data_IF_999626169149
#
_entry.id   IF_999626169149
#
_cell.length_a   1.000
_cell.length_b   1.000
_cell.length_c   1.000
_cell.angle_alpha   90.00
_cell.angle_beta   90.00
_cell.angle_gamma   90.00
#
_symmetry.space_group_name_H-M   'P 1'
#
loop_
_entity.id
_entity.type
_entity.pdbx_description
1 polymer ?
#
# COMPACT_ATOMS: atom_id res chain seq x y z
N UNK A 1 -1.47 9.52 13.28
CA UNK A 1 -1.49 10.73 13.53
C UNK A 1 -1.51 11.22 15.21
N UNK A 2 -0.54 11.80 15.63
CA UNK A 2 -0.59 11.70 16.99
C UNK A 2 -1.35 12.98 17.63
N UNK A 3 -2.70 12.57 18.38
CA UNK A 3 -3.87 13.89 18.51
C UNK A 3 -3.54 13.76 20.07
N UNK A 4 -3.24 14.70 20.69
CA UNK A 4 -3.50 15.39 22.26
C UNK A 4 -4.55 14.66 22.78
N UNK A 5 -4.34 14.21 23.93
CA UNK A 5 -4.97 13.39 24.82
C UNK A 5 -5.72 12.07 24.04
N UNK A 6 -4.74 11.74 23.10
CA UNK A 6 -4.70 10.04 22.50
C UNK A 6 -3.88 9.17 22.89
N UNK A 7 -4.15 8.54 23.47
CA UNK A 7 -3.10 7.45 23.91
C UNK A 7 -2.26 6.18 23.37
N UNK A 8 -3.59 5.69 22.97
CA UNK A 8 -3.71 4.50 21.81
C UNK A 8 -4.74 4.55 20.80
N UNK A 9 -4.44 4.30 19.27
CA UNK A 9 -5.49 4.17 18.42
C UNK A 9 -5.42 2.87 17.71
N UNK A 10 -6.12 1.76 17.43
CA UNK A 10 -5.83 0.63 16.73
C UNK A 10 -7.21 0.77 15.75
N UNK A 11 -6.66 0.36 14.56
CA UNK A 11 -7.92 0.15 13.72
C UNK A 11 -7.54 -1.21 12.74
N UNK A 12 -8.43 -1.64 11.82
CA UNK A 12 -8.85 -3.32 11.41
C UNK A 12 -9.76 -3.69 10.89
N UNK A 13 -10.06 -4.75 9.93
CA UNK A 13 -10.76 -5.72 9.82
C UNK A 13 -11.39 -6.25 11.21
N UNK A 14 -13.17 -6.33 10.74
CA UNK A 14 -13.23 -7.94 12.11
C UNK A 14 -13.09 -9.53 12.30
N UNK A 15 -12.00 -8.95 11.25
CA UNK A 15 -11.28 -10.44 11.25
C UNK A 15 -11.35 -11.25 12.90
N UNK A 16 -11.58 -12.71 13.19
CA UNK A 16 -11.72 -13.51 13.92
C UNK A 16 -10.01 -13.14 14.93
N UNK A 17 -9.29 -12.78 13.92
CA UNK A 17 -7.46 -12.35 14.54
C UNK A 17 -7.44 -11.39 15.29
N UNK A 18 -8.16 -10.19 14.16
CA UNK A 18 -8.01 -8.59 14.64
C UNK A 18 -9.08 -8.82 16.20
N UNK A 19 -10.03 -9.18 16.08
CA UNK A 19 -11.28 -9.00 17.48
C UNK A 19 -10.46 -9.72 18.43
N UNK A 20 -9.73 -10.88 18.38
CA UNK A 20 -8.66 -11.16 19.25
C UNK A 20 -7.68 -10.54 19.92
N UNK A 21 -6.88 -9.96 18.86
CA UNK A 21 -5.70 -9.07 19.32
C UNK A 21 -5.98 -7.86 20.28
N UNK A 22 -7.78 -7.11 19.95
CA UNK A 22 -8.22 -6.11 20.05
C UNK A 22 -8.69 -6.17 21.74
N UNK A 23 -9.28 -7.52 21.77
CA UNK A 23 -9.45 -7.96 22.85
C UNK A 23 -8.08 -8.23 24.33
N UNK A 24 -7.49 -8.56 23.69
CA UNK A 24 -5.93 -9.33 24.33
C UNK A 24 -5.24 -7.77 24.60
N UNK A 25 -5.54 -6.72 23.74
CA UNK A 25 -5.23 -5.72 24.47
C UNK A 25 -6.14 -4.20 24.99
N UNK A 26 -7.29 -5.30 25.99
CA UNK A 26 -8.44 -4.60 26.28
C UNK A 26 -9.45 -3.56 26.10
N UNK A 27 -9.50 -4.12 24.42
CA UNK A 27 -10.50 -3.57 24.26
C UNK A 27 -11.63 -3.86 24.02
N UNK A 28 -13.22 -3.09 24.06
CA UNK A 28 -14.33 -3.58 24.89
C UNK A 28 -15.13 -3.88 23.15
N UNK A 29 -15.28 -4.32 22.72
CA UNK A 29 -15.45 -4.73 20.76
C UNK A 29 -17.08 -5.09 21.00
N UNK A 30 -17.64 -4.87 19.73
CA UNK A 30 -19.22 -5.07 19.91
C UNK A 30 -19.36 -6.62 19.61
N UNK A 31 -20.62 -7.53 20.12
CA UNK A 31 -20.82 -9.04 19.85
C UNK A 31 -20.75 -9.46 18.70
N UNK A 32 -21.45 -8.43 17.45
CA UNK A 32 -21.79 -8.51 15.68
C UNK A 32 -20.80 -7.77 15.28
N UNK A 33 -19.66 -7.80 15.27
CA UNK A 33 -18.85 -7.56 14.58
C UNK A 33 -18.17 -8.92 13.65
N UNK A 34 -18.59 -8.04 12.16
CA UNK A 34 -18.07 -9.24 11.42
C UNK A 34 -16.99 -9.04 10.86
N UNK A 35 -16.12 -9.69 9.53
CA UNK A 35 -15.26 -9.90 8.90
C UNK A 35 -15.50 -8.76 8.00
N UNK A 36 -16.50 -8.28 7.49
CA UNK A 36 -16.42 -7.07 6.92
C UNK A 36 -16.69 -5.28 7.51
N UNK A 37 -16.97 -5.78 8.08
CA UNK A 37 -16.41 -4.13 9.39
C UNK A 37 -15.03 -3.45 9.52
N UNK A 38 -15.18 -2.33 9.14
CA UNK A 38 -13.87 -1.67 10.13
C UNK A 38 -14.05 -1.13 11.40
N UNK A 39 -12.93 -2.18 12.45
CA UNK A 39 -12.83 -1.51 13.84
C UNK A 39 -12.42 -0.44 13.56
N UNK A 40 -12.69 0.43 14.73
CA UNK A 40 -11.26 1.44 14.81
C UNK A 40 -11.40 1.87 16.75
N UNK A 41 -10.54 1.05 17.20
CA UNK A 41 -10.40 1.04 18.76
C UNK A 41 -9.90 2.47 19.28
N UNK A 42 -9.99 3.23 20.02
CA UNK A 42 -9.37 4.38 20.43
C UNK A 42 -9.23 4.21 21.91
N UNK A 43 -8.08 4.73 22.86
CA UNK A 43 -7.63 4.81 23.62
C UNK A 43 -7.52 6.51 24.15
N UNK A 44 -8.05 6.71 24.88
CA UNK A 44 -8.94 8.42 25.66
C UNK A 44 -8.37 8.54 26.43
N UNK A 45 -7.12 9.84 27.19
CA UNK A 45 -7.36 9.98 28.57
C UNK A 45 -8.47 11.16 29.42
N UNK A 46 -9.54 10.74 28.11
CA UNK A 46 -10.66 11.69 28.66
C UNK A 46 -11.85 11.75 28.05
N UNK A 47 -12.96 11.96 28.23
CA UNK A 47 -14.30 11.95 27.70
C UNK A 47 -13.99 13.21 26.31
N UNK A 48 -13.22 13.80 26.74
CA UNK A 48 -13.46 15.24 25.57
C UNK A 48 -12.77 14.73 24.73
N UNK A 49 -11.45 14.20 24.61
CA UNK A 49 -10.55 13.76 23.59
C UNK A 49 -11.30 13.09 22.80
N UNK A 50 -11.91 11.99 23.37
CA UNK A 50 -12.37 11.10 22.89
C UNK A 50 -13.90 10.93 22.01
N UNK A 51 -14.45 11.99 22.27
CA UNK A 51 -15.37 12.65 20.94
C UNK A 51 -15.04 13.78 20.37
N UNK A 52 -14.02 13.97 20.42
CA UNK A 52 -13.62 14.74 18.83
C UNK A 52 -12.44 14.03 18.29
N UNK A 53 -12.23 13.03 18.48
CA UNK A 53 -11.37 11.88 17.99
C UNK A 53 -12.66 10.74 16.96
N UNK A 54 -13.38 10.75 17.85
CA UNK A 54 -14.82 9.68 16.87
C UNK A 54 -15.31 10.77 16.11
N UNK A 55 -15.56 12.05 16.13
CA UNK A 55 -16.42 13.16 15.33
C UNK A 55 -15.41 13.12 13.81
N UNK A 56 -13.90 13.42 14.22
CA UNK A 56 -13.33 13.37 13.14
C UNK A 56 -13.17 12.36 12.78
N UNK A 57 -12.37 10.66 12.69
CA UNK A 57 -13.44 9.90 12.38
C UNK A 57 -14.63 9.48 11.52
N UNK A 58 -15.49 10.04 12.03
CA UNK A 58 -17.16 10.10 11.27
C UNK A 58 -16.85 11.08 10.09
N UNK A 59 -16.32 12.17 10.43
CA UNK A 59 -16.42 13.01 9.41
C UNK A 59 -15.25 12.65 8.29
N UNK A 60 -13.70 11.94 8.83
CA UNK A 60 -12.94 11.36 7.47
C UNK A 60 -13.43 10.28 6.91
N UNK A 61 -14.31 9.42 7.38
CA UNK A 61 -14.99 8.48 6.89
C UNK A 61 -16.26 9.12 5.84
N UNK A 62 -16.85 10.20 6.14
CA UNK A 62 -17.94 10.45 5.71
C UNK A 62 -17.37 11.44 4.40
N UNK A 63 -16.56 12.20 4.36
CA UNK A 63 -15.88 13.46 3.27
C UNK A 63 -14.80 12.33 2.32
N UNK A 64 -14.44 11.03 2.95
CA UNK A 64 -13.70 10.12 1.73
C UNK A 64 -15.23 9.48 0.39
N UNK A 65 -16.01 9.55 0.88
CA UNK A 65 -17.32 9.54 0.16
C UNK A 65 -17.66 9.98 -1.00
N UNK A 66 -17.17 11.98 -1.02
CA UNK A 66 -17.52 12.93 -1.29
C UNK A 66 -16.39 13.02 -3.00
N UNK A 67 -15.30 12.98 -3.06
CA UNK A 67 -14.63 12.52 -4.05
C UNK A 67 -14.94 11.56 -4.73
N UNK A 68 -15.60 11.05 -5.85
CA UNK A 68 -15.04 10.35 -6.84
C UNK A 68 -13.74 10.92 -7.32
N UNK A 69 -12.60 9.73 -7.00
CA UNK A 69 -11.83 9.23 -7.05
C UNK A 69 -12.01 8.95 -8.51
N UNK A 70 -10.85 9.35 -9.63
CA UNK A 70 -11.42 8.65 -10.90
C UNK A 70 -11.26 7.14 -10.82
N UNK A 71 -11.52 6.15 -10.88
CA UNK A 71 -11.68 4.34 -10.59
C UNK A 71 -10.96 4.57 -12.27
N UNK A 72 -9.89 3.55 -12.21
CA UNK A 72 -9.45 3.09 -13.42
C UNK A 72 -9.44 1.73 -13.14
N UNK A 73 -9.25 0.94 -14.55
CA UNK A 73 -10.11 -0.27 -14.40
C UNK A 73 -8.90 -1.21 -14.91
N UNK A 74 -7.91 -0.21 -16.10
CA UNK A 74 -6.49 -0.91 -16.46
C UNK A 74 -5.64 0.27 -16.26
N UNK A 75 -3.98 0.16 -16.75
CA UNK A 75 -3.39 0.73 -16.80
C UNK A 75 -3.31 1.72 -18.05
N UNK A 76 -4.21 0.74 -19.24
CA UNK A 76 -4.24 1.50 -20.31
C UNK A 76 -5.33 2.76 -20.00
N UNK A 77 -6.09 3.15 -19.00
CA UNK A 77 -6.80 3.89 -18.99
C UNK A 77 -6.42 5.38 -18.01
N UNK A 78 -4.92 5.32 -17.89
CA UNK A 78 -4.23 6.42 -17.39
C UNK A 78 -4.26 7.44 -18.12
N UNK A 79 -4.04 8.69 -18.37
CA UNK A 79 -2.94 9.61 -18.82
C UNK A 79 -1.39 9.64 -19.55
N UNK A 80 -1.03 9.91 -20.45
CA UNK A 80 -0.15 9.99 -20.69
C UNK A 80 0.87 10.53 -19.39
N UNK A 81 1.70 10.22 -18.53
CA UNK A 81 3.08 10.96 -17.92
C UNK A 81 1.81 11.08 -16.50
N UNK A 82 0.71 10.81 -16.33
CA UNK A 82 -0.28 11.00 -15.19
C UNK A 82 0.25 10.42 -13.85
N UNK A 83 1.43 9.16 -13.93
CA UNK A 83 1.55 8.89 -13.07
C UNK A 83 3.51 7.97 -13.32
N UNK A 84 3.93 8.86 -12.20
CA UNK A 84 5.51 8.06 -12.11
C UNK A 84 5.44 6.87 -12.36
N UNK A 85 5.30 5.79 -11.33
CA UNK A 85 5.14 4.33 -10.78
C UNK A 85 3.27 4.10 -10.84
N UNK A 86 3.70 2.95 -11.60
CA UNK A 86 2.95 1.94 -11.41
C UNK A 86 2.88 0.69 -10.59
N UNK A 87 2.40 0.44 -9.47
CA UNK A 87 2.49 -0.91 -8.65
C UNK A 87 1.92 -1.86 -9.08
N UNK A 88 2.10 -3.25 -9.54
CA UNK A 88 1.28 -4.14 -10.27
C UNK A 88 1.51 -5.34 -9.19
N UNK A 89 0.26 -5.98 -8.86
CA UNK A 89 0.22 -7.38 -7.69
C UNK A 89 -1.34 -7.84 -8.45
N UNK A 90 -1.09 -8.37 -9.04
CA UNK A 90 -2.12 -8.85 -10.23
C UNK A 90 -1.77 -10.41 -10.42
N UNK A 91 -2.43 -11.65 -10.89
CA UNK A 91 -2.09 -12.89 -11.27
C UNK A 91 -1.13 -12.43 -12.69
N UNK A 92 -0.01 -13.55 -12.66
CA UNK A 92 1.15 -13.14 -13.47
C UNK A 92 0.82 -12.87 -15.06
N UNK A 93 -0.90 -13.74 -15.55
CA UNK A 93 -1.09 -13.76 -17.00
C UNK A 93 -2.16 -12.19 -17.21
N UNK A 94 -2.18 -11.79 -16.11
CA UNK A 94 -2.61 -10.39 -16.18
C UNK A 94 -1.41 -9.42 -16.15
N UNK A 95 -0.41 -9.10 -15.30
CA UNK A 95 0.12 -8.56 -14.84
C UNK A 95 1.05 -8.22 -15.84
N UNK A 96 1.53 -8.77 -17.18
CA UNK A 96 2.23 -8.63 -17.99
C UNK A 96 1.52 -7.66 -18.73
N UNK A 97 0.38 -7.66 -19.08
CA UNK A 97 -0.47 -7.03 -20.16
C UNK A 97 -0.92 -5.26 -19.65
N UNK A 98 -0.78 -5.28 -18.39
CA UNK A 98 -1.10 -4.42 -16.88
C UNK A 98 0.30 -3.41 -17.19
N UNK A 99 1.58 -3.93 -17.61
CA UNK A 99 2.94 -3.61 -17.10
C UNK A 99 3.52 -3.02 -18.72
N UNK A 100 3.09 -3.42 -19.84
CA UNK A 100 3.14 -3.01 -21.32
C UNK A 100 1.93 -1.63 -21.18
N UNK A 101 1.00 -1.99 -20.90
CA UNK A 101 0.39 -0.81 -21.16
C UNK A 101 0.65 0.62 -20.22
N UNK A 102 1.35 -0.02 -19.20
CA UNK A 102 2.10 1.52 -17.92
C UNK A 102 3.25 1.95 -18.62
N UNK A 103 4.02 1.12 -18.91
CA UNK A 103 5.32 1.61 -19.82
C UNK A 103 4.78 2.45 -21.22
N UNK A 104 3.64 2.38 -21.98
CA UNK A 104 2.63 2.72 -22.55
C UNK A 104 2.50 4.64 -22.33
N UNK A 105 2.11 4.27 -21.19
CA UNK A 105 1.91 5.55 -20.42
C UNK A 105 3.06 6.79 -19.71
N UNK A 106 4.45 5.63 -20.21
CA UNK A 106 5.03 6.70 -19.59
C UNK A 106 5.93 6.22 -18.11
N UNK A 107 4.78 5.39 -17.48
CA UNK A 107 5.01 5.10 -16.33
C UNK A 107 6.00 4.42 -15.77
N UNK A 108 6.76 4.52 -14.83
CA UNK A 108 8.01 3.29 -14.37
C UNK A 108 7.26 2.11 -13.93
N UNK A 109 7.44 0.83 -14.06
CA UNK A 109 6.78 -0.09 -13.13
C UNK A 109 7.54 -1.01 -12.01
N UNK A 110 6.83 -1.13 -11.17
CA UNK A 110 6.82 -1.88 -9.78
C UNK A 110 6.27 -3.25 -10.02
N UNK A 111 6.14 -4.17 -10.38
CA UNK A 111 5.67 -5.57 -10.19
C UNK A 111 6.54 -6.29 -9.23
N UNK A 112 5.22 -6.58 -8.05
CA UNK A 112 5.11 -7.40 -7.07
C UNK A 112 4.75 -8.92 -7.21
N UNK A 113 4.15 -9.01 -8.60
CA UNK A 113 3.91 -10.37 -8.62
C UNK A 113 4.72 -10.97 -8.99
N UNK A 114 3.97 -12.70 -8.65
CA UNK A 114 5.07 -13.69 -9.35
C UNK A 114 4.59 -14.72 -10.40
N UNK A 115 4.82 -15.55 -10.85
CA UNK A 115 4.42 -16.61 -11.80
C UNK A 115 4.73 -15.60 -13.24
N UNK A 116 6.14 -15.16 -13.46
CA UNK A 116 6.05 -14.35 -14.44
C UNK A 116 7.38 -15.23 -14.87
N UNK A 117 7.51 -15.72 -16.45
CA UNK A 117 8.53 -16.20 -16.96
C UNK A 117 10.04 -15.80 -16.77
N UNK A 118 11.15 -16.22 -17.36
CA UNK A 118 12.22 -15.37 -17.03
C UNK A 118 12.90 -14.90 -18.74
N UNK A 119 11.84 -15.40 -19.78
CA UNK A 119 11.66 -14.97 -20.88
C UNK A 119 11.00 -13.88 -21.06
N UNK A 120 10.06 -13.66 -20.50
CA UNK A 120 8.73 -12.83 -19.98
C UNK A 120 9.25 -11.43 -19.14
N UNK A 121 10.14 -11.85 -18.05
CA UNK A 121 11.00 -10.72 -17.52
C UNK A 121 11.40 -9.99 -18.92
N UNK A 122 12.72 -10.72 -19.11
CA UNK A 122 13.53 -10.44 -20.07
C UNK A 122 12.95 -9.29 -21.05
N UNK A 123 12.22 -9.91 -21.63
CA UNK A 123 11.63 -8.66 -22.72
C UNK A 123 10.40 -7.74 -22.48
N UNK A 124 10.25 -7.48 -21.43
CA UNK A 124 9.02 -6.76 -20.40
C UNK A 124 10.48 -5.48 -20.03
N UNK A 125 11.59 -6.34 -19.48
CA UNK A 125 12.60 -4.91 -19.01
C UNK A 125 13.56 -4.57 -20.22
N UNK A 126 13.57 -5.30 -21.12
CA UNK A 126 14.12 -4.91 -22.72
C UNK A 126 12.84 -3.61 -23.20
N UNK A 127 11.66 -3.73 -23.10
CA UNK A 127 10.58 -2.91 -23.61
C UNK A 127 10.45 -1.51 -22.38
N UNK A 128 10.54 -1.90 -21.67
CA UNK A 128 10.47 -0.98 -20.50
C UNK A 128 11.68 0.49 -20.80
N UNK A 129 13.28 -0.27 -21.38
CA UNK A 129 14.47 0.21 -21.21
C UNK A 129 14.28 1.31 -22.63
N UNK A 130 13.38 0.28 -23.19
CA UNK A 130 13.53 1.34 -24.96
C UNK A 130 12.31 2.39 -24.85
N UNK A 131 11.73 2.31 -23.72
CA UNK A 131 10.52 3.46 -23.96
C UNK A 131 11.36 4.50 -22.73
N UNK A 132 12.45 4.10 -21.73
CA UNK A 132 12.96 5.36 -20.95
C UNK A 132 12.46 4.83 -19.34
N UNK A 133 11.45 3.90 -19.16
CA UNK A 133 10.95 3.48 -18.21
C UNK A 133 11.85 2.34 -17.69
N UNK A 134 11.75 2.76 -15.88
CA UNK A 134 12.59 1.81 -15.43
C UNK A 134 11.29 0.75 -15.01
N UNK A 135 11.77 -0.33 -14.46
CA UNK A 135 11.10 -1.71 -14.35
C UNK A 135 11.87 -2.83 -12.95
N UNK A 136 10.79 -2.41 -11.80
CA UNK A 136 11.61 -3.19 -10.69
C UNK A 136 10.61 -4.57 -11.21
N UNK A 137 11.04 -5.87 -10.23
CA UNK A 137 10.72 -7.04 -10.04
C UNK A 137 10.35 -7.97 -11.78
N UNK A 138 9.36 -8.97 -11.89
CA UNK A 138 8.71 -9.21 -11.30
C UNK A 138 9.34 -9.72 -10.08
N UNK A 139 7.77 -10.30 -8.86
CA UNK A 139 8.81 -10.68 -7.61
C UNK A 139 9.41 -9.65 -6.61
N UNK A 140 9.23 -8.49 -7.11
CA UNK A 140 9.80 -7.68 -5.83
C UNK A 140 9.32 -7.42 -4.69
N UNK A 141 9.50 -8.25 -3.81
CA UNK A 141 8.90 -7.78 -2.91
C UNK A 141 8.80 -6.56 -1.55
N UNK A 142 9.55 -5.91 -2.11
CA UNK A 142 9.91 -4.53 -1.34
C UNK A 142 10.62 -3.67 -2.65
N UNK A 143 9.88 -2.20 -2.12
CA UNK A 143 10.50 -1.43 -2.98
C UNK A 143 10.46 -0.40 -2.20
N UNK A 144 11.67 1.02 -2.01
CA UNK A 144 11.73 1.96 -1.35
C UNK A 144 12.14 3.25 -2.57
N UNK A 145 11.31 4.22 -2.83
CA UNK A 145 11.53 4.83 -3.56
C UNK A 145 10.62 6.64 -3.31
N UNK A 146 12.05 7.64 -3.02
CA UNK A 146 11.82 8.59 -2.32
C UNK A 146 11.07 8.98 -0.96
N UNK A 147 11.17 8.10 0.09
CA UNK A 147 10.64 7.68 1.32
C UNK A 147 9.76 7.22 1.31
N UNK A 148 8.87 6.77 -0.22
CA UNK A 148 7.64 5.98 -0.46
C UNK A 148 7.99 4.62 -0.68
N UNK A 149 7.26 3.95 0.44
CA UNK A 149 7.55 2.14 0.10
C UNK A 149 6.57 1.53 -0.07
N UNK A 150 6.89 0.56 -1.33
CA UNK A 150 6.11 -0.10 -1.88
C UNK A 150 6.13 -1.58 -1.89
N UNK A 151 4.87 -2.60 -1.97
CA UNK A 151 4.62 -3.61 -2.10
C UNK A 151 4.56 -3.68 0.14
N UNK A 152 5.26 -4.67 0.31
CA UNK A 152 5.49 -5.50 1.71
C UNK A 152 6.77 -4.30 2.47
N UNK A 153 7.11 -3.23 2.09
CA UNK A 153 8.36 -2.14 2.44
C UNK A 153 8.05 -1.67 4.07
N UNK A 154 8.26 -1.65 4.59
CA UNK A 154 8.24 -0.68 5.67
C UNK A 154 8.59 0.93 5.45
N UNK A 155 7.81 1.64 6.69
CA UNK A 155 8.30 3.35 6.45
C UNK A 155 10.27 3.30 7.03
N UNK A 156 10.84 3.81 6.06
CA UNK A 156 12.06 4.11 6.42
C UNK A 156 12.76 5.48 6.35
N UNK A 157 13.35 5.78 7.56
CA UNK A 157 14.14 7.01 7.41
C UNK A 157 14.89 7.64 6.25
N UNK A 158 14.12 8.76 5.66
CA UNK A 158 15.52 9.53 4.20
C UNK A 158 17.03 9.30 4.69
N UNK A 159 17.66 9.19 3.72
CA UNK A 159 18.97 8.97 3.57
C UNK A 159 19.40 8.81 2.20
N UNK A 160 20.75 9.39 1.90
CA UNK A 160 21.43 9.41 1.49
C UNK A 160 22.13 7.96 1.01
N UNK A 161 21.90 7.02 1.33
CA UNK A 161 22.66 5.71 0.98
C UNK A 161 21.48 5.01 0.02
N UNK A 162 21.48 4.26 -0.91
CA UNK A 162 21.08 3.57 -1.83
C UNK A 162 21.27 2.10 -1.55
N UNK A 163 20.10 1.13 -1.45
CA UNK A 163 20.23 -0.47 -0.85
C UNK A 163 19.65 -1.03 -2.25
N UNK A 164 20.26 -1.41 -2.71
CA UNK A 164 20.44 -2.84 -4.06
C UNK A 164 20.09 -4.42 -3.72
N UNK A 165 19.30 -5.25 -3.38
CA UNK A 165 19.67 -6.85 -3.25
C UNK A 165 18.45 -7.32 -3.72
N UNK A 166 19.09 -8.46 -3.63
CA UNK A 166 17.88 -9.72 -4.41
C UNK A 166 16.88 -10.47 -3.25
N UNK A 167 17.51 -10.12 -2.18
CA UNK A 167 16.18 -10.40 -0.91
C UNK A 167 15.56 -9.26 -0.70
N UNK A 168 14.47 -9.02 -0.62
CA UNK A 168 13.29 -7.81 -0.30
C UNK A 168 13.36 -7.69 1.49
N UNK A 169 13.08 -8.64 2.29
CA UNK A 169 13.39 -8.66 3.24
C UNK A 169 14.72 -8.50 4.20
N UNK A 170 15.52 -8.78 3.32
CA UNK A 170 17.24 -8.62 3.79
C UNK A 170 17.72 -7.14 3.28
N UNK A 171 17.03 -6.95 2.28
CA UNK A 171 17.03 -4.93 1.99
C UNK A 171 16.66 -4.33 2.92
N UNK A 172 15.41 -4.80 3.67
CA UNK A 172 14.36 -3.75 4.39
C UNK A 172 15.48 -3.40 5.97
N UNK A 173 15.99 -4.99 6.13
CA UNK A 173 16.63 -5.10 6.93
C UNK A 173 17.35 -3.68 7.46
N UNK A 174 18.39 -4.16 6.49
CA UNK A 174 19.55 -3.35 6.15
C UNK A 174 19.03 -1.63 6.04
N UNK A 175 18.05 -1.81 5.40
CA UNK A 175 17.76 0.22 5.21
C UNK A 175 16.67 0.89 6.62
N UNK A 176 16.43 -0.43 7.70
CA UNK A 176 15.73 0.38 8.68
C UNK A 176 17.08 0.69 9.74
#
# INVERSE_FOLDING_TARGET
TEREGIDGAECGMGTKQNVNLLRDLGYELPADATSNDVMIALDAQSEEPMRAACAFVEESLSTGRGKREKVYHSAGDLAEGEFDVVQISLPGEYALDEAYKAIDKGSHVFMFTADVSLEQEHDLKVYARDHGCLMMGPDAGVGLLGGVAMAAGSIVKYGPIGVIGASGSGSQEVAC
#
